data_IF_941032746176
#
_entry.id   IF_941032746176
#
_cell.length_a   1.000
_cell.length_b   1.000
_cell.length_c   1.000
_cell.angle_alpha   90.00
_cell.angle_beta   90.00
_cell.angle_gamma   90.00
#
_symmetry.space_group_name_H-M   'P 1'
#
loop_
_entity.id
_entity.type
_entity.pdbx_description
1 polymer ?
#
# COMPACT_ATOMS: atom_id res chain seq x y z
N UNK A 1 13.54 5.32 -12.93
CA UNK A 1 12.88 6.47 -12.20
C UNK A 1 13.46 6.97 -10.70
N UNK A 2 13.93 7.99 -10.90
CA UNK A 2 14.42 8.96 -9.57
C UNK A 2 13.53 9.30 -8.75
N UNK A 3 13.81 9.35 -7.07
CA UNK A 3 12.82 9.81 -6.36
C UNK A 3 11.98 11.11 -7.05
N UNK A 4 12.78 12.44 -7.78
CA UNK A 4 12.19 13.87 -7.44
C UNK A 4 10.94 13.49 -8.89
N UNK A 5 11.68 12.53 -9.37
CA UNK A 5 10.68 12.14 -11.30
C UNK A 5 9.49 11.41 -10.06
N UNK A 6 9.54 10.36 -9.62
CA UNK A 6 9.01 9.33 -9.30
C UNK A 6 7.43 10.34 -8.49
N UNK A 7 8.40 11.11 -7.33
CA UNK A 7 7.08 11.86 -6.61
C UNK A 7 6.25 12.88 -7.88
N UNK A 8 7.10 13.31 -8.62
CA UNK A 8 6.05 14.76 -9.37
C UNK A 8 5.10 13.48 -10.48
N UNK A 9 5.46 12.29 -10.85
CA UNK A 9 4.49 11.39 -11.57
C UNK A 9 3.62 10.96 -10.53
N UNK A 10 3.63 11.02 -9.74
CA UNK A 10 2.15 10.22 -8.59
C UNK A 10 1.68 11.62 -8.47
N UNK A 11 2.24 13.13 -7.84
CA UNK A 11 0.97 14.20 -7.86
C UNK A 11 0.59 14.82 -8.85
N UNK A 12 0.94 14.34 -10.17
CA UNK A 12 0.41 14.47 -11.25
C UNK A 12 -0.83 13.70 -11.95
N UNK A 13 -0.31 12.58 -11.57
CA UNK A 13 -1.54 11.44 -11.52
C UNK A 13 -2.51 11.47 -10.74
N UNK A 14 -1.90 11.68 -9.46
CA UNK A 14 -3.16 11.98 -8.60
C UNK A 14 -4.04 13.16 -9.13
N UNK A 15 -3.38 14.26 -9.22
CA UNK A 15 -4.21 15.63 -9.56
C UNK A 15 -4.98 15.37 -11.13
N UNK A 16 -4.88 14.75 -11.81
CA UNK A 16 -5.36 14.46 -12.92
C UNK A 16 -6.53 12.72 -12.75
N UNK A 17 -6.06 12.49 -11.38
CA UNK A 17 -6.93 11.35 -11.18
C UNK A 17 -6.85 10.00 -12.75
N UNK A 18 -5.58 10.09 -13.27
CA UNK A 18 -5.20 8.87 -13.76
C UNK A 18 -4.86 7.33 -13.36
N UNK A 19 -6.22 6.32 -13.63
CA UNK A 19 -6.26 5.22 -12.80
C UNK A 19 -5.02 4.17 -13.01
N UNK A 20 -4.67 4.00 -14.16
CA UNK A 20 -3.54 3.47 -14.91
C UNK A 20 -2.49 3.63 -14.48
N UNK A 21 -2.34 5.06 -14.67
CA UNK A 21 -0.88 5.58 -14.05
C UNK A 21 -0.64 5.50 -12.24
N UNK A 22 -1.55 5.97 -11.94
CA UNK A 22 -1.70 5.48 -10.36
C UNK A 22 -1.44 4.53 -10.27
N UNK A 23 -1.85 3.18 -10.91
CA UNK A 23 -1.33 2.31 -10.53
C UNK A 23 -0.27 1.41 -10.50
N UNK A 24 0.13 1.73 -11.46
CA UNK A 24 1.84 1.37 -12.02
C UNK A 24 2.53 2.59 -10.76
N UNK A 25 2.51 4.04 -10.98
CA UNK A 25 3.23 4.68 -9.89
C UNK A 25 3.25 4.04 -8.33
N UNK A 26 2.12 3.38 -7.62
CA UNK A 26 2.06 3.47 -6.34
C UNK A 26 3.00 1.74 -6.15
N UNK A 27 2.88 1.27 -7.04
CA UNK A 27 3.53 -0.23 -7.53
C UNK A 27 5.05 0.07 -7.06
N UNK A 28 5.31 1.02 -7.83
CA UNK A 28 7.12 1.67 -8.16
C UNK A 28 7.63 2.38 -6.57
N UNK A 29 6.28 3.47 -6.52
CA UNK A 29 7.10 3.78 -5.01
C UNK A 29 6.99 2.42 -4.06
N UNK A 30 6.32 1.27 -3.91
CA UNK A 30 6.29 0.13 -2.79
C UNK A 30 8.21 -0.13 -3.12
N UNK A 31 8.07 -0.44 -4.78
CA UNK A 31 9.53 -1.30 -4.84
C UNK A 31 10.80 -0.36 -4.95
N UNK A 32 10.60 0.94 -5.36
CA UNK A 32 12.04 1.42 -5.91
C UNK A 32 12.53 2.71 -4.68
N UNK A 33 11.09 3.49 -4.45
CA UNK A 33 11.44 4.51 -3.50
C UNK A 33 12.56 4.30 -2.13
N UNK A 34 13.24 5.65 -1.77
CA UNK A 34 13.91 5.45 -1.01
C UNK A 34 13.45 6.40 0.65
N UNK A 35 12.69 7.21 0.42
CA UNK A 35 12.33 7.59 1.53
C UNK A 35 11.08 6.99 2.04
N UNK A 36 10.94 6.26 2.95
CA UNK A 36 10.24 5.28 3.79
C UNK A 36 8.85 6.51 4.11
N UNK A 37 9.14 7.20 4.71
CA UNK A 37 8.14 7.92 5.40
C UNK A 37 7.19 8.68 4.22
N UNK A 38 7.94 9.02 3.32
CA UNK A 38 7.35 9.38 1.77
C UNK A 38 6.27 8.47 1.30
N UNK A 39 7.01 7.08 1.20
CA UNK A 39 6.55 6.41 0.50
C UNK A 39 5.24 5.29 1.59
N UNK A 40 5.54 5.28 2.32
CA UNK A 40 4.50 4.93 3.36
C UNK A 40 2.90 5.67 3.49
N UNK A 41 3.39 7.38 3.82
CA UNK A 41 2.15 8.15 3.65
C UNK A 41 1.52 7.94 2.07
N UNK A 42 2.13 8.11 1.26
CA UNK A 42 1.63 7.95 0.01
C UNK A 42 0.81 6.59 -0.62
N UNK A 43 1.38 5.54 0.20
CA UNK A 43 0.70 4.59 -0.49
C UNK A 43 -0.88 4.27 0.73
N UNK A 44 -0.22 4.70 2.04
CA UNK A 44 -1.57 5.03 2.70
C UNK A 44 -2.61 5.71 2.33
N UNK A 45 -2.39 6.62 1.73
CA UNK A 45 -3.23 7.60 1.17
C UNK A 45 -4.18 7.07 -0.40
N UNK A 46 -3.61 6.32 -0.85
CA UNK A 46 -4.02 5.83 -1.95
C UNK A 46 -4.70 4.06 -1.71
N UNK A 47 -4.11 3.90 -0.48
CA UNK A 47 -5.21 2.44 -0.08
C UNK A 47 -6.51 2.95 0.14
N UNK A 48 -6.97 4.67 0.74
CA UNK A 48 -8.02 4.97 0.50
C UNK A 48 -9.02 5.44 -0.87
N UNK A 49 -8.14 5.48 -1.96
CA UNK A 49 -8.88 5.91 -2.91
C UNK A 49 -10.40 4.75 -3.60
N UNK A 50 -10.93 5.60 -3.91
CA UNK A 50 -12.01 5.17 -4.22
C UNK A 50 -12.49 3.66 -5.29
N UNK A 51 -11.19 3.91 -6.38
CA UNK A 51 -10.95 2.59 -6.92
C UNK A 51 -10.36 1.61 -6.51
N UNK A 52 -11.19 0.50 -6.91
CA UNK A 52 -10.24 -0.97 -5.98
C UNK A 52 -8.85 -1.26 -6.27
N UNK A 53 -9.20 -0.73 -7.82
CA UNK A 53 -7.41 -1.54 -8.21
C UNK A 53 -6.41 -0.56 -7.74
N UNK A 54 -6.19 0.90 -7.66
CA UNK A 54 -5.68 1.30 -7.13
C UNK A 54 -5.47 1.23 -5.31
N UNK A 55 -7.14 0.98 -4.89
CA UNK A 55 -6.57 0.28 -3.11
C UNK A 55 -5.97 -0.94 -2.75
N UNK A 56 -6.40 -1.71 -4.21
CA UNK A 56 -5.95 -2.92 -3.72
C UNK A 56 -3.79 -2.80 -4.04
N UNK A 57 -3.49 -2.02 -4.99
CA UNK A 57 -2.50 -2.04 -5.69
C UNK A 57 -1.43 -1.53 -4.06
N UNK A 58 -1.94 -0.21 -3.45
CA UNK A 58 -1.25 0.61 -2.85
C UNK A 58 -1.34 -0.20 -2.07
N UNK A 59 -2.25 -1.15 -0.85
CA UNK A 59 -1.94 -2.20 0.09
C UNK A 59 -0.97 -3.11 -0.36
N UNK A 60 -0.97 -3.37 -1.35
CA UNK A 60 0.68 -4.28 -2.06
C UNK A 60 2.00 -3.76 -1.64
N UNK A 61 1.80 -2.67 -2.02
CA UNK A 61 2.73 -1.55 -1.72
C UNK A 61 3.46 -1.36 -0.74
N UNK A 62 1.98 -1.50 0.44
CA UNK A 62 3.07 -1.30 2.07
C UNK A 62 3.48 -2.66 2.11
N UNK A 63 2.98 -3.63 1.69
CA UNK A 63 3.71 -5.16 1.85
C UNK A 63 4.98 -4.88 1.41
N UNK A 64 5.56 -4.07 0.20
CA UNK A 64 6.73 -4.06 -0.21
C UNK A 64 7.15 -3.25 0.35
N UNK A 65 6.77 -1.88 1.31
CA UNK A 65 8.08 -1.56 2.06
C UNK A 65 8.02 -1.91 3.65
N UNK A 66 7.26 -2.70 4.04
CA UNK A 66 8.05 -3.78 4.87
C UNK A 66 8.89 -4.51 4.63
N UNK A 67 8.64 -5.37 3.43
CA UNK A 67 9.53 -6.18 3.11
C UNK A 67 11.22 -5.48 3.22
N UNK A 68 11.31 -4.14 2.52
CA UNK A 68 12.33 -3.29 1.70
C UNK A 68 12.91 -2.88 3.47
N UNK A 69 12.21 -2.43 4.07
CA UNK A 69 12.81 -1.15 5.07
C UNK A 69 12.44 -1.89 6.34
N UNK A 70 12.02 -3.15 6.57
CA UNK A 70 11.90 -3.64 7.97
C UNK A 70 11.10 -3.02 9.23
N UNK A 71 10.64 -1.72 8.67
CA UNK A 71 9.61 -0.67 9.89
C UNK A 71 8.57 0.27 8.80
N UNK A 72 7.63 0.24 9.90
CA UNK A 72 6.32 1.26 8.92
C UNK A 72 5.92 1.90 10.88
N UNK A 73 4.72 2.40 10.11
CA UNK A 73 4.13 3.34 11.58
C UNK A 73 2.92 2.26 11.67
N UNK A 74 2.97 1.63 12.53
CA UNK A 74 2.07 0.81 13.28
C UNK A 74 0.75 1.23 13.02
N UNK A 75 0.64 2.56 13.48
CA UNK A 75 -1.09 3.30 13.62
C UNK A 75 -1.76 3.56 12.63
N UNK A 76 -0.86 3.99 11.82
CA UNK A 76 -0.96 4.50 10.58
C UNK A 76 -1.31 3.05 9.62
N UNK A 77 -0.64 2.52 9.44
CA UNK A 77 -0.91 1.08 8.64
C UNK A 77 -1.52 0.09 9.11
N UNK A 78 -1.52 -0.64 10.03
CA UNK A 78 -2.35 -2.29 10.17
C UNK A 78 -4.07 -1.93 10.25
N UNK A 79 -4.35 -0.94 10.59
CA UNK A 79 -5.95 -0.61 10.25
C UNK A 79 -6.19 -0.57 8.84
N UNK A 80 -5.38 0.22 8.24
CA UNK A 80 -5.91 -0.21 6.92
C UNK A 80 -5.63 -1.65 5.92
N UNK A 81 -4.51 -2.00 6.45
CA UNK A 81 -4.82 -3.59 5.86
C UNK A 81 -6.06 -4.18 6.49
N UNK A 82 -5.81 -4.26 8.06
CA UNK A 82 -6.99 -4.74 8.51
C UNK A 82 -8.42 -4.77 7.60
N UNK A 83 -8.73 -3.14 7.17
CA UNK A 83 -10.08 -2.94 6.62
C UNK A 83 -9.95 -3.47 5.25
N UNK A 84 -8.88 -3.71 4.69
CA UNK A 84 -9.05 -4.26 3.18
C UNK A 84 -8.74 -5.68 2.87
N UNK A 85 -8.39 -6.63 4.49
CA UNK A 85 -8.94 -7.89 4.52
C UNK A 85 -10.34 -8.05 4.72
N UNK A 86 -11.14 -6.94 5.48
CA UNK A 86 -12.69 -6.86 5.31
C UNK A 86 -13.47 -6.90 3.98
N UNK A 87 -12.78 -6.02 3.14
CA UNK A 87 -13.24 -5.32 2.09
C UNK A 87 -14.59 -6.10 1.37
N UNK A 88 -15.33 -5.52 0.74
CA UNK A 88 -16.05 -6.20 -0.34
C UNK A 88 -15.42 -6.83 -1.39
N UNK A 89 -14.72 -5.57 -2.03
CA UNK A 89 -14.15 -6.07 -3.52
C UNK A 89 -12.94 -7.31 -3.33
N UNK A 90 -12.95 -7.95 -4.18
CA UNK A 90 -11.89 -9.58 -4.36
C UNK A 90 -10.69 -9.46 -4.13
N UNK A 91 -10.63 -8.24 -5.07
CA UNK A 91 -9.06 -8.06 -5.55
C UNK A 91 -8.87 -7.31 -4.31
N UNK A 92 -9.13 -6.02 -3.83
CA UNK A 92 -8.93 -5.37 -2.18
C UNK A 92 -8.18 -6.42 -1.33
N UNK A 93 -9.34 -7.48 -1.16
CA UNK A 93 -9.00 -8.96 -0.32
C UNK A 93 -8.00 -9.60 -0.58
N UNK A 94 -7.66 -9.80 -1.38
CA UNK A 94 -6.30 -10.79 -1.78
C UNK A 94 -5.29 -9.81 -1.94
N UNK A 95 -5.13 -8.54 -2.23
CA UNK A 95 -3.78 -7.49 -1.99
C UNK A 95 -3.59 -7.48 -0.56
N UNK A 96 -4.17 -7.33 0.51
CA UNK A 96 -5.00 -6.90 1.54
C UNK A 96 -4.09 -8.42 2.39
N UNK A 97 -5.01 -9.59 1.86
CA UNK A 97 -3.62 -10.71 2.62
C UNK A 97 -2.54 -10.84 2.34
N UNK A 98 -1.96 -9.75 1.19
CA UNK A 98 -0.84 -10.62 0.37
C UNK A 98 0.16 -9.35 1.11
N UNK A 99 -0.38 -8.40 1.96
CA UNK A 99 0.52 -7.32 2.47
C UNK A 99 0.75 -7.70 4.21
N UNK A 100 -0.68 -8.26 4.02
CA UNK A 100 -0.96 -9.12 5.80
C UNK A 100 0.33 -10.09 5.72
N UNK A 101 0.64 -10.72 4.92
CA UNK A 101 1.68 -11.86 5.49
C UNK A 101 2.99 -10.84 5.26
N UNK A 102 3.26 -10.03 4.44
CA UNK A 102 4.28 -9.33 4.65
C UNK A 102 4.36 -8.22 5.87
N UNK A 103 3.37 -7.84 6.29
CA UNK A 103 3.84 -7.33 7.75
C UNK A 103 3.98 -8.03 8.97
N UNK A 104 3.04 -9.58 9.27
CA UNK A 104 3.40 -10.21 9.83
C UNK A 104 4.97 -11.01 9.64
N UNK A 105 5.22 -11.25 8.55
CA UNK A 105 6.72 -12.01 8.50
C UNK A 105 7.91 -10.68 8.51
N UNK A 106 8.04 -9.77 8.33
CA UNK A 106 8.52 -8.55 8.18
C UNK A 106 9.02 -8.30 9.65
N UNK A 107 7.79 -7.86 10.26
CA UNK A 107 7.25 -6.53 10.89
C UNK A 107 6.92 -7.45 12.49
N UNK A 108 6.95 -8.72 12.31
CA UNK A 108 6.11 -9.84 13.31
C UNK A 108 4.84 -8.62 13.56
N UNK A 109 3.98 -8.21 13.01
CA UNK A 109 2.39 -7.86 13.88
C UNK A 109 1.88 -8.82 13.80
N UNK A 110 1.00 -9.00 14.43
CA UNK A 110 -0.33 -9.77 14.88
C UNK A 110 -1.64 -8.50 14.28
N UNK A 111 -2.02 -9.25 13.29
CA UNK A 111 -3.25 -8.58 12.24
C UNK A 111 -4.57 -8.97 12.45
N UNK A 112 -5.76 -8.65 12.70
CA UNK A 112 -7.18 -9.05 12.82
C UNK A 112 -7.60 -9.71 11.78
N UNK A 113 -7.47 -10.77 11.13
CA UNK A 113 -7.90 -11.80 9.72
C UNK A 113 -8.89 -12.34 9.93
N UNK A 114 -10.23 -12.31 8.70
CA UNK A 114 -10.89 -13.24 8.98
C UNK A 114 -11.37 -14.09 8.90
N UNK A 115 -12.06 -15.04 9.84
CA UNK A 115 -11.76 -16.18 10.68
C UNK A 115 -10.66 -16.86 11.08
N UNK A 116 -9.97 -16.01 11.41
CA UNK A 116 -9.27 -15.96 13.03
C UNK A 116 -9.53 -15.67 13.89
N UNK A 117 -9.68 -17.16 15.12
CA UNK A 117 -10.45 -16.88 16.23
C UNK A 117 -9.86 -16.24 17.55
#
# INVERSE_FOLDING_TARGET
MDETSLRRALERALEEDRIFELRDLVLRVGLESSDRMWAEVSCANLARHRNALVKGDALAALGHLARRFGQLDRRRVQRIVENGLHAHHEYVRAQAASAADDLETYLAWTLDRPGRA
#
